data_IF_821037360537
#
_entry.id   IF_821037360537
#
_cell.length_a   1.000
_cell.length_b   1.000
_cell.length_c   1.000
_cell.angle_alpha   90.00
_cell.angle_beta   90.00
_cell.angle_gamma   90.00
#
_symmetry.space_group_name_H-M   'P 1'
#
loop_
_entity.id
_entity.type
_entity.pdbx_description
1 polymer ?
#
# COMPACT_ATOMS: atom_id res chain seq x y z
N UNK A 1 -24.79 11.03 -0.16
CA UNK A 1 -24.38 10.18 1.32
C UNK A 1 -23.52 11.42 1.81
N UNK A 2 -23.67 11.42 3.39
CA UNK A 2 -22.95 11.97 4.51
C UNK A 2 -21.24 11.65 4.12
N UNK A 3 -20.39 12.19 4.33
CA UNK A 3 -18.93 12.18 4.14
C UNK A 3 -18.15 10.96 5.25
N UNK A 4 -18.05 9.57 5.02
CA UNK A 4 -17.55 9.12 6.48
C UNK A 4 -16.05 9.85 6.37
N UNK A 5 -15.88 10.42 7.59
CA UNK A 5 -14.72 11.13 8.73
C UNK A 5 -13.95 9.94 8.90
N UNK A 6 -12.74 9.81 8.88
CA UNK A 6 -11.58 9.35 9.04
C UNK A 6 -12.01 9.20 11.30
N UNK A 7 -12.25 10.54 12.34
CA UNK A 7 -12.53 10.39 13.06
C UNK A 7 -14.19 9.38 13.71
N UNK A 8 -14.65 9.01 12.66
CA UNK A 8 -16.03 8.22 12.37
C UNK A 8 -15.65 7.20 13.20
N UNK A 9 -14.51 6.71 11.93
CA UNK A 9 -14.10 5.29 12.09
C UNK A 9 -13.20 4.74 13.17
N UNK A 10 -12.12 5.62 13.42
CA UNK A 10 -11.72 5.77 14.75
C UNK A 10 -11.99 5.55 15.72
N UNK A 11 -13.49 5.56 16.07
CA UNK A 11 -14.24 5.82 17.14
C UNK A 11 -14.60 4.37 17.27
N UNK A 12 -15.38 4.42 15.72
CA UNK A 12 -15.99 2.89 15.88
C UNK A 12 -15.47 1.46 16.05
N UNK A 13 -13.72 1.63 15.67
CA UNK A 13 -12.88 0.80 15.49
C UNK A 13 -12.71 0.58 16.96
N UNK A 14 -12.46 1.73 18.12
CA UNK A 14 -12.15 1.41 19.62
C UNK A 14 -13.13 1.17 20.34
N UNK A 15 -14.78 1.59 19.48
CA UNK A 15 -15.77 0.82 20.55
C UNK A 15 -16.18 -0.23 20.33
N UNK A 16 -15.74 -1.37 18.67
CA UNK A 16 -15.72 -2.73 18.98
C UNK A 16 -14.95 -3.14 19.36
N UNK A 17 -13.81 -2.47 19.23
CA UNK A 17 -12.44 -2.76 20.33
C UNK A 17 -12.36 -3.68 22.40
N UNK A 18 -13.30 -2.65 22.39
CA UNK A 18 -13.65 -2.34 24.02
C UNK A 18 -14.59 -3.13 23.98
N UNK A 19 -15.85 -3.67 23.55
CA UNK A 19 -16.84 -4.26 23.84
C UNK A 19 -16.52 -5.84 23.06
N UNK A 20 -15.38 -6.03 22.42
CA UNK A 20 -14.25 -7.74 22.24
C UNK A 20 -14.14 -8.07 23.62
N UNK A 21 -13.37 -7.06 23.92
CA UNK A 21 -12.60 -7.47 25.27
C UNK A 21 -13.26 -7.33 26.56
N UNK A 22 -14.53 -7.49 26.42
CA UNK A 22 -15.04 -7.19 28.41
C UNK A 22 -16.62 -7.59 27.61
N UNK A 23 -16.87 -8.92 28.65
CA UNK A 23 -17.59 -9.41 28.39
C UNK A 23 -19.16 -8.72 29.01
N UNK A 24 -19.30 -7.26 28.41
CA UNK A 24 -20.23 -6.43 28.67
C UNK A 24 -21.44 -6.70 27.91
N UNK A 25 -21.72 -7.74 27.14
CA UNK A 25 -23.14 -8.13 26.10
C UNK A 25 -23.12 -7.36 24.76
N UNK A 26 -22.16 -6.85 24.92
CA UNK A 26 -21.98 -5.47 23.68
C UNK A 26 -22.08 -4.17 24.04
N UNK A 27 -22.01 -3.75 25.14
CA UNK A 27 -22.11 -2.40 25.61
C UNK A 27 -20.64 -1.70 25.88
N UNK A 28 -20.23 -0.99 25.17
CA UNK A 28 -18.59 -0.46 25.63
C UNK A 28 -18.67 0.34 26.42
N UNK A 29 -17.87 0.52 27.26
CA UNK A 29 -17.14 1.53 28.57
C UNK A 29 -16.41 2.61 27.54
N UNK A 30 -17.61 3.54 28.16
CA UNK A 30 -17.32 4.87 26.75
C UNK A 30 -15.83 5.53 27.00
N UNK A 31 -15.74 5.60 28.38
CA UNK A 31 -14.19 5.93 29.15
C UNK A 31 -13.01 5.48 28.76
N UNK A 32 -13.36 3.86 28.78
CA UNK A 32 -12.00 3.58 27.88
C UNK A 32 -11.80 3.57 25.91
N UNK A 33 -12.98 3.62 25.51
CA UNK A 33 -13.04 4.04 24.08
C UNK A 33 -12.54 5.33 24.05
N UNK A 34 -12.68 6.09 24.62
CA UNK A 34 -12.11 7.68 24.43
C UNK A 34 -10.64 8.01 25.06
N UNK A 35 -9.95 7.24 25.54
CA UNK A 35 -8.78 6.86 26.42
C UNK A 35 -8.14 6.02 25.25
N UNK A 36 -9.06 4.96 24.57
CA UNK A 36 -8.17 4.16 23.23
C UNK A 36 -7.77 5.33 22.27
N UNK A 37 -8.96 5.74 21.88
CA UNK A 37 -9.20 7.06 20.96
C UNK A 37 -8.27 7.58 20.53
N UNK A 38 -7.69 8.15 21.81
CA UNK A 38 -6.54 9.65 22.35
C UNK A 38 -5.06 8.94 22.39
N UNK A 39 -5.00 7.84 22.43
CA UNK A 39 -3.76 6.95 22.13
C UNK A 39 -3.78 6.20 21.02
N UNK A 40 -4.48 6.46 19.53
CA UNK A 40 -4.50 5.87 18.65
C UNK A 40 -3.22 6.62 18.28
N UNK A 41 -2.86 5.70 17.37
CA UNK A 41 -1.55 6.70 15.88
C UNK A 41 -1.74 7.59 15.26
N UNK A 42 -3.33 7.32 15.10
CA UNK A 42 -4.31 7.97 13.76
C UNK A 42 -4.81 9.22 14.12
N UNK A 43 -5.36 9.44 15.54
CA UNK A 43 -6.06 10.40 16.18
C UNK A 43 -4.90 11.99 16.51
N UNK A 44 -4.00 11.75 15.80
CA UNK A 44 -3.57 13.16 16.18
C UNK A 44 -4.31 14.07 14.94
N UNK A 45 -4.46 15.21 16.22
CA UNK A 45 -5.30 15.96 15.55
C UNK A 45 -6.95 16.04 15.68
N UNK A 46 -7.11 14.81 15.82
CA UNK A 46 -8.70 14.44 16.19
C UNK A 46 -9.17 14.52 17.69
N UNK A 47 -10.11 15.57 18.03
CA UNK A 47 -10.76 15.69 19.14
C UNK A 47 -12.33 15.64 18.99
N UNK A 48 -12.54 14.65 19.93
CA UNK A 48 -13.91 14.37 20.56
C UNK A 48 -14.48 14.31 21.84
N UNK A 49 -15.66 15.31 22.04
CA UNK A 49 -16.25 15.48 23.33
C UNK A 49 -17.06 13.94 23.61
N UNK A 50 -17.51 14.37 24.90
CA UNK A 50 -17.97 13.47 25.23
C UNK A 50 -19.19 13.04 24.66
N UNK A 51 -20.29 14.50 23.86
CA UNK A 51 -21.50 14.97 23.97
C UNK A 51 -21.70 14.21 21.86
N UNK A 52 -20.31 14.62 21.48
CA UNK A 52 -20.08 14.01 20.29
C UNK A 52 -19.79 12.62 19.87
N UNK A 53 -19.04 11.50 21.11
CA UNK A 53 -19.02 10.25 20.74
C UNK A 53 -20.39 9.49 21.16
N UNK A 54 -21.03 10.19 22.02
CA UNK A 54 -22.61 9.45 22.22
C UNK A 54 -23.24 10.06 21.03
N UNK A 55 -23.59 10.94 20.57
CA UNK A 55 -23.66 11.16 19.18
C UNK A 55 -23.85 10.39 17.93
N UNK A 56 -22.58 10.08 17.52
CA UNK A 56 -21.49 9.48 16.77
C UNK A 56 -22.16 7.24 17.22
N UNK A 57 -22.04 7.23 18.62
CA UNK A 57 -22.27 5.96 18.76
C UNK A 57 -24.00 5.63 18.44
N UNK A 58 -24.80 6.72 18.57
CA UNK A 58 -26.22 6.15 18.53
C UNK A 58 -26.40 6.54 17.36
N UNK A 59 -25.58 7.03 15.92
CA UNK A 59 -25.87 7.58 14.93
C UNK A 59 -25.32 6.01 13.89
N UNK A 60 -23.81 5.07 14.48
CA UNK A 60 -23.69 4.45 14.23
C UNK A 60 -24.42 2.88 14.23
N UNK A 61 -23.86 2.78 15.79
CA UNK A 61 -24.73 1.58 15.89
C UNK A 61 -26.02 1.46 17.36
N UNK A 62 -26.81 0.69 16.52
CA UNK A 62 -28.25 0.37 17.22
C UNK A 62 -27.85 0.46 18.96
N UNK A 63 -29.16 0.77 19.58
CA UNK A 63 -29.14 0.81 20.78
C UNK A 63 -28.99 -0.15 21.99
N UNK A 64 -29.10 -1.44 21.07
CA UNK A 64 -28.22 -2.83 22.10
C UNK A 64 -27.24 -3.52 20.80
N UNK A 65 -26.59 -3.87 20.36
CA UNK A 65 -25.73 -4.09 19.42
C UNK A 65 -25.34 -5.43 20.03
N UNK A 66 -24.96 -6.32 19.28
CA UNK A 66 -24.15 -7.75 19.66
C UNK A 66 -22.81 -7.17 19.37
N UNK A 67 -21.89 -7.98 19.78
CA UNK A 67 -20.41 -7.45 19.32
C UNK A 67 -20.20 -7.78 17.77
N UNK A 68 -20.82 -9.14 17.16
CA UNK A 68 -21.08 -9.05 15.13
C UNK A 68 -21.80 -8.03 14.78
N UNK A 69 -22.34 -7.00 15.46
CA UNK A 69 -23.37 -6.08 14.43
C UNK A 69 -22.16 -4.84 15.04
N UNK A 70 -21.84 -4.74 15.81
CA UNK A 70 -20.47 -3.72 15.77
C UNK A 70 -19.61 -4.19 14.78
N UNK A 71 -19.22 -5.14 14.63
CA UNK A 71 -17.64 -5.79 13.90
C UNK A 71 -18.18 -4.99 12.58
N UNK A 72 -19.69 -5.66 11.93
CA UNK A 72 -20.13 -5.50 10.39
C UNK A 72 -20.01 -3.93 10.45
N UNK A 73 -20.86 -2.81 10.99
CA UNK A 73 -20.88 -1.81 11.25
C UNK A 73 -19.60 -1.14 11.12
N UNK A 74 -18.75 -1.64 11.94
CA UNK A 74 -17.13 -0.89 11.52
C UNK A 74 -16.68 -1.35 10.43
N UNK A 75 -16.77 -3.02 9.88
CA UNK A 75 -16.32 -3.15 8.67
C UNK A 75 -16.92 -2.18 7.36
N UNK A 76 -18.14 -1.81 7.27
CA UNK A 76 -18.91 -1.28 6.59
C UNK A 76 -18.56 0.58 6.18
N UNK A 77 -18.07 0.96 7.65
CA UNK A 77 -17.44 2.03 7.70
C UNK A 77 -16.18 2.51 7.08
N UNK A 78 -15.50 1.34 7.42
CA UNK A 78 -13.65 1.21 6.79
C UNK A 78 -13.85 1.24 5.10
N UNK A 79 -14.94 0.08 4.42
CA UNK A 79 -15.18 0.04 3.05
C UNK A 79 -15.51 1.34 2.86
N UNK A 80 -16.43 2.06 3.61
CA UNK A 80 -16.85 2.92 2.63
C UNK A 80 -15.95 4.44 2.53
N UNK A 81 -15.00 4.60 3.86
CA UNK A 81 -13.94 5.64 3.99
C UNK A 81 -13.08 4.94 2.97
N UNK A 82 -12.38 4.09 3.00
CA UNK A 82 -11.43 3.85 1.73
C UNK A 82 -11.96 3.97 0.01
N UNK A 83 -12.76 3.89 0.28
CA UNK A 83 -13.85 3.76 -1.50
C UNK A 83 -13.90 4.88 -1.29
N UNK A 84 -14.11 6.17 -0.52
CA UNK A 84 -14.07 7.31 -0.96
C UNK A 84 -12.41 8.25 -1.12
N UNK A 85 -11.50 7.32 -0.27
CA UNK A 85 -10.53 8.49 -0.13
C UNK A 85 -9.68 7.65 -1.75
N UNK A 86 -9.93 6.42 -1.84
CA UNK A 86 -9.18 6.14 -3.14
C UNK A 86 -10.11 6.82 -4.63
N UNK A 87 -11.34 7.08 -4.30
CA UNK A 87 -12.14 8.14 -5.34
C UNK A 87 -11.38 9.30 -5.58
N UNK A 88 -11.40 10.25 -4.24
CA UNK A 88 -10.61 11.48 -4.24
C UNK A 88 -9.29 11.32 -5.14
N UNK A 89 -8.50 10.06 -4.43
CA UNK A 89 -7.12 9.91 -4.77
C UNK A 89 -7.08 10.10 -6.17
N UNK A 90 -8.32 9.07 -6.81
CA UNK A 90 -8.41 9.05 -8.24
C UNK A 90 -8.32 10.32 -9.14
N UNK A 91 -9.45 10.89 -8.02
CA UNK A 91 -10.17 12.43 -8.82
C UNK A 91 -8.93 13.18 -8.85
N UNK A 92 -8.24 13.28 -7.84
CA UNK A 92 -7.13 14.00 -7.71
C UNK A 92 -6.08 13.85 -8.97
N UNK A 93 -5.99 12.67 -9.18
CA UNK A 93 -5.08 11.80 -10.35
C UNK A 93 -5.89 12.43 -11.41
N UNK A 94 -7.26 12.18 -11.91
CA UNK A 94 -7.33 12.57 -12.83
C UNK A 94 -7.45 14.21 -13.28
N UNK A 95 -7.69 14.91 -12.28
CA UNK A 95 -7.73 16.30 -12.75
C UNK A 95 -6.33 16.82 -12.54
N UNK A 96 -5.22 16.52 -12.03
CA UNK A 96 -3.64 17.00 -11.93
C UNK A 96 -3.09 15.97 -12.99
N UNK A 97 -3.43 14.54 -13.49
CA UNK A 97 -2.46 13.86 -14.00
C UNK A 97 -3.15 13.03 -14.82
N UNK A 98 -4.10 12.88 -16.28
CA UNK A 98 -4.99 11.81 -16.60
C UNK A 98 -4.72 10.71 -16.58
N UNK A 99 -5.28 9.64 -17.05
CA UNK A 99 -5.05 7.98 -16.21
C UNK A 99 -3.58 7.26 -16.51
N UNK A 100 -3.28 6.14 -15.03
CA UNK A 100 -2.35 6.06 -14.92
C UNK A 100 -1.81 5.16 -16.32
N UNK A 101 -2.50 4.46 -17.25
CA UNK A 101 -2.79 4.07 -18.44
C UNK A 101 -1.73 5.26 -19.74
N UNK A 102 -2.50 5.96 -19.72
CA UNK A 102 -2.26 7.55 -20.66
C UNK A 102 -0.88 8.00 -20.21
N UNK A 103 -0.60 8.17 -18.45
CA UNK A 103 0.52 8.49 -17.63
C UNK A 103 1.68 7.60 -18.03
N UNK A 104 1.75 6.53 -17.69
CA UNK A 104 2.87 5.33 -18.61
C UNK A 104 2.49 5.80 -20.17
N UNK A 105 2.20 5.91 -20.76
CA UNK A 105 1.85 5.86 -22.49
C UNK A 105 2.27 7.39 -22.70
N UNK A 106 2.31 8.40 -21.82
CA UNK A 106 3.02 9.49 -22.03
C UNK A 106 4.07 10.06 -21.65
N UNK A 107 5.14 9.27 -20.49
CA UNK A 107 5.88 9.10 -20.27
C UNK A 107 6.48 8.56 -21.39
N UNK A 108 6.17 6.99 -21.43
CA UNK A 108 6.91 6.03 -22.43
C UNK A 108 7.36 7.11 -23.87
N UNK A 109 5.81 7.45 -24.35
CA UNK A 109 5.81 8.59 -25.83
C UNK A 109 6.92 9.19 -25.32
N UNK A 110 6.93 10.27 -24.71
CA UNK A 110 7.56 11.46 -24.20
C UNK A 110 9.72 10.80 -24.09
N UNK A 111 9.45 9.81 -23.36
CA UNK A 111 11.08 9.12 -23.34
C UNK A 111 11.46 8.38 -25.05
N UNK A 112 10.12 8.09 -25.75
CA UNK A 112 10.60 7.57 -27.29
C UNK A 112 10.66 8.91 -28.06
N UNK A 113 9.86 9.87 -27.87
CA UNK A 113 9.95 11.11 -28.61
C UNK A 113 11.34 11.74 -27.76
N UNK A 114 12.10 11.21 -26.94
CA UNK A 114 13.23 11.72 -26.25
C UNK A 114 14.32 11.09 -27.13
N UNK A 115 14.03 9.98 -27.35
CA UNK A 115 15.07 9.12 -28.33
C UNK A 115 15.19 9.12 -29.61
N UNK A 116 14.50 10.14 -30.26
CA UNK A 116 14.57 10.26 -31.92
C UNK A 116 15.62 11.41 -31.65
N UNK A 117 15.72 12.25 -30.47
CA UNK A 117 17.39 12.67 -30.92
C UNK A 117 18.75 12.11 -30.83
N UNK A 118 19.29 12.36 -31.97
CA UNK A 118 20.35 12.15 -32.41
C UNK A 118 21.52 11.77 -31.06
N UNK A 119 21.16 10.94 -30.05
CA UNK A 119 21.73 10.40 -29.05
C UNK A 119 23.50 10.29 -29.35
N UNK A 120 24.21 11.19 -28.85
CA UNK A 120 25.71 10.95 -29.47
C UNK A 120 26.48 9.48 -28.93
N UNK A 121 27.31 9.11 -29.67
CA UNK A 121 27.59 7.64 -29.15
C UNK A 121 28.36 7.90 -27.74
N UNK A 122 28.89 8.46 -27.33
CA UNK A 122 29.28 8.66 -25.88
C UNK A 122 28.53 8.64 -25.01
N UNK A 123 27.23 9.81 -25.17
CA UNK A 123 26.33 9.55 -23.83
C UNK A 123 25.38 8.37 -23.96
N UNK A 124 25.04 7.54 -25.05
CA UNK A 124 24.81 6.17 -25.05
C UNK A 124 25.73 5.29 -24.39
N UNK A 125 27.08 5.21 -24.59
CA UNK A 125 28.09 4.40 -24.01
C UNK A 125 28.13 4.68 -22.82
N UNK A 126 27.89 5.88 -21.89
CA UNK A 126 27.73 6.05 -20.80
C UNK A 126 26.45 5.41 -19.75
N UNK A 127 25.21 6.39 -20.64
CA UNK A 127 24.08 5.10 -20.34
C UNK A 127 24.25 3.91 -20.08
N UNK A 128 24.64 3.26 -20.87
CA UNK A 128 24.72 1.59 -21.07
C UNK A 128 26.03 1.48 -19.90
N UNK A 129 26.86 1.96 -19.41
CA UNK A 129 27.85 1.79 -18.48
C UNK A 129 27.19 1.76 -16.97
N UNK A 130 26.50 3.05 -16.88
CA UNK A 130 25.45 3.01 -15.61
C UNK A 130 24.27 2.30 -15.63
N UNK A 131 23.81 1.53 -16.28
CA UNK A 131 22.78 0.52 -16.49
C UNK A 131 23.80 -0.26 -15.70
N UNK A 132 25.03 -1.07 -16.75
CA UNK A 132 25.59 -2.04 -16.03
C UNK A 132 25.79 -2.01 -14.83
N UNK A 133 26.40 -0.79 -14.35
CA UNK A 133 27.01 -0.14 -12.82
C UNK A 133 25.38 -0.87 -11.73
N UNK A 134 24.13 -0.25 -12.09
CA UNK A 134 23.12 -0.43 -11.11
C UNK A 134 22.61 -2.03 -11.37
N UNK A 135 22.29 -3.01 -12.37
CA UNK A 135 22.28 -4.03 -12.67
C UNK A 135 23.41 -4.97 -11.33
N UNK A 136 24.58 -4.77 -11.84
CA UNK A 136 25.74 -5.07 -10.66
C UNK A 136 24.82 -5.17 -9.28
N UNK A 137 24.48 -4.19 -8.79
CA UNK A 137 24.02 -3.81 -7.49
C UNK A 137 22.60 -4.46 -7.59
N UNK A 138 21.79 -3.95 -7.98
CA UNK A 138 20.04 -4.54 -7.90
C UNK A 138 20.25 -6.18 -8.29
N UNK A 139 20.81 -7.09 -9.09
CA UNK A 139 20.94 -7.94 -8.93
C UNK A 139 20.90 -8.99 -7.23
N UNK A 140 22.14 -8.89 -7.01
CA UNK A 140 22.40 -9.19 -5.63
C UNK A 140 21.33 -8.64 -4.21
N UNK A 141 20.72 -8.02 -4.60
CA UNK A 141 19.76 -8.05 -4.00
C UNK A 141 18.04 -8.43 -4.28
N UNK A 142 17.98 -8.87 -5.13
CA UNK A 142 17.15 -9.25 -5.66
C UNK A 142 17.17 -11.27 -5.79
N UNK A 143 18.43 -11.47 -5.68
CA UNK A 143 18.79 -12.47 -5.63
C UNK A 143 18.55 -12.99 -3.93
N UNK A 144 18.92 -12.50 -2.90
CA UNK A 144 18.57 -12.07 -1.72
C UNK A 144 17.01 -12.53 -1.77
N UNK A 145 16.62 -11.58 -2.07
CA UNK A 145 14.86 -11.66 -1.59
C UNK A 145 14.59 -12.62 -2.43
N UNK A 146 14.68 -13.64 -3.74
CA UNK A 146 14.17 -14.65 -4.34
C UNK A 146 14.66 -15.74 -3.40
N UNK A 147 15.95 -15.68 -2.07
CA UNK A 147 16.51 -17.03 -1.29
C UNK A 147 15.44 -16.74 0.00
N UNK A 148 14.50 -16.14 0.01
CA UNK A 148 13.00 -16.02 1.43
C UNK A 148 12.47 -16.63 1.22
N UNK A 149 12.07 -17.77 2.38
CA UNK A 149 11.43 -18.90 2.61
C UNK A 149 9.88 -18.15 2.18
N UNK A 150 9.62 -17.17 2.02
CA UNK A 150 8.18 -16.61 1.80
C UNK A 150 8.45 -15.48 0.68
N UNK A 151 9.60 -15.52 -0.52
CA UNK A 151 9.51 -15.14 -1.92
C UNK A 151 8.58 -16.22 -2.87
N UNK A 152 8.27 -17.82 -2.59
CA UNK A 152 7.74 -18.18 -3.13
C UNK A 152 6.30 -18.07 -3.97
N UNK A 153 5.70 -17.22 -2.80
CA UNK A 153 4.51 -16.52 -3.37
C UNK A 153 4.46 -15.05 -4.26
N UNK A 154 5.55 -14.92 -4.13
CA UNK A 154 5.69 -13.56 -4.89
C UNK A 154 6.94 -13.89 -6.06
N UNK A 155 7.49 -15.13 -6.84
CA UNK A 155 8.16 -15.34 -7.67
C UNK A 155 8.10 -15.37 -8.90
N UNK A 156 6.88 -15.48 -9.36
CA UNK A 156 5.99 -15.47 -10.57
C UNK A 156 4.92 -14.57 -10.36
N UNK A 157 4.45 -14.71 -11.95
CA UNK A 157 2.77 -13.78 -12.10
C UNK A 157 1.68 -14.75 -11.41
N UNK A 158 1.08 -14.26 -10.84
CA UNK A 158 -0.01 -14.52 -10.03
C UNK A 158 -0.75 -15.37 -11.77
N UNK A 159 -1.82 -16.47 -11.82
CA UNK A 159 -2.50 -17.06 -12.92
C UNK A 159 -3.95 -16.68 -12.65
N UNK A 160 -4.02 -16.75 -11.48
CA UNK A 160 -6.12 -16.86 -10.68
C UNK A 160 -6.55 -15.49 -12.02
N UNK A 161 -7.40 -15.62 -12.56
CA UNK A 161 -7.98 -14.47 -13.22
C UNK A 161 -9.05 -13.39 -12.54
N UNK A 162 -9.37 -13.14 -11.68
CA UNK A 162 -10.36 -13.00 -10.43
C UNK A 162 -9.06 -11.71 -10.05
N UNK A 163 -7.57 -12.05 -9.83
CA UNK A 163 -7.11 -11.29 -9.45
C UNK A 163 -6.68 -9.96 -10.49
N UNK A 164 -6.70 -10.10 -11.26
CA UNK A 164 -6.94 -8.64 -12.56
C UNK A 164 -7.61 -8.27 -12.52
N UNK A 165 -9.16 -8.66 -11.77
CA UNK A 165 -10.43 -7.79 -11.57
C UNK A 165 -10.22 -6.55 -10.59
N UNK A 166 -9.21 -6.81 -9.41
CA UNK A 166 -8.85 -5.86 -8.51
C UNK A 166 -7.66 -5.19 -9.03
N UNK A 167 -6.70 -6.13 -8.94
CA UNK A 167 -5.15 -5.53 -9.27
C UNK A 167 -5.02 -5.67 -10.64
N UNK A 168 -4.33 -3.62 -10.65
CA UNK A 168 -4.48 -3.16 -12.51
C UNK A 168 -3.39 -3.11 -12.74
N UNK A 169 -1.81 -3.13 -11.96
CA UNK A 169 -0.57 -2.88 -12.44
C UNK A 169 -0.15 -4.18 -11.56
N UNK A 170 -0.46 -5.36 -12.17
CA UNK A 170 0.83 -6.78 -11.68
C UNK A 170 1.81 -6.56 -11.76
N UNK A 171 2.03 -7.29 -10.70
CA UNK A 171 4.00 -8.08 -10.77
C UNK A 171 4.27 -8.84 -9.94
N UNK A 172 5.88 -9.34 -10.02
CA UNK A 172 6.10 -10.27 -9.33
C UNK A 172 7.92 -10.14 -9.27
N UNK A 173 8.60 -10.71 -8.51
CA UNK A 173 10.31 -11.06 -8.45
C UNK A 173 10.92 -11.47 -9.85
N UNK A 174 10.51 -12.07 -10.54
CA UNK A 174 10.48 -12.40 -11.99
C UNK A 174 10.61 -11.17 -13.30
N UNK A 175 9.49 -10.52 -12.66
CA UNK A 175 9.03 -9.32 -13.83
C UNK A 175 10.16 -8.41 -13.48
N UNK A 176 10.15 -8.35 -11.92
CA UNK A 176 11.45 -7.06 -11.75
C UNK A 176 12.75 -7.12 -12.20
N UNK A 177 13.01 -8.38 -11.91
CA UNK A 177 14.52 -8.77 -12.46
C UNK A 177 14.64 -9.18 -13.95
N UNK A 178 14.30 -9.08 -14.83
CA UNK A 178 13.87 -8.64 -15.83
C UNK A 178 13.58 -7.09 -16.41
N UNK A 179 12.65 -6.29 -15.50
CA UNK A 179 12.77 -4.96 -15.84
C UNK A 179 14.32 -4.60 -15.65
N UNK A 180 14.59 -4.93 -14.44
CA UNK A 180 15.93 -4.31 -14.77
C UNK A 180 17.25 -4.95 -15.15
N UNK A 181 16.87 -6.30 -15.88
CA UNK A 181 17.96 -6.98 -17.08
C UNK A 181 17.78 -6.56 -18.48
N UNK A 182 16.79 -5.65 -18.47
CA UNK A 182 16.43 -5.39 -20.16
C UNK A 182 16.85 -3.27 -20.07
N UNK A 183 16.78 -3.03 -18.98
CA UNK A 183 17.63 -1.62 -18.47
C UNK A 183 15.78 -0.62 -18.31
N UNK A 184 14.68 -1.21 -18.47
CA UNK A 184 13.75 -0.65 -17.56
C UNK A 184 13.98 0.27 -16.37
N UNK A 185 13.99 -0.78 -15.36
CA UNK A 185 14.75 -0.14 -14.29
C UNK A 185 15.84 0.03 -13.69
N UNK A 186 16.40 1.56 -14.16
CA UNK A 186 18.10 1.62 -13.97
C UNK A 186 17.79 2.94 -12.77
N UNK A 187 17.39 2.15 -11.54
CA UNK A 187 17.95 3.36 -10.34
C UNK A 187 17.20 2.53 -8.93
N UNK A 188 17.48 2.88 -8.10
CA UNK A 188 17.03 2.33 -6.68
C UNK A 188 15.77 2.40 -6.27
N UNK A 189 15.43 3.83 -6.53
CA UNK A 189 13.85 4.54 -6.40
C UNK A 189 12.94 3.64 -7.17
N UNK A 190 13.54 3.54 -8.27
CA UNK A 190 12.26 3.08 -9.30
C UNK A 190 11.91 1.07 -9.09
N UNK A 191 13.58 0.31 -8.58
CA UNK A 191 13.62 -0.60 -8.04
C UNK A 191 12.51 -0.88 -6.64
N UNK A 192 12.93 0.01 -5.65
CA UNK A 192 11.98 0.13 -4.39
C UNK A 192 10.16 0.15 -4.81
N UNK A 193 9.57 1.20 -5.96
CA UNK A 193 8.57 1.26 -6.33
C UNK A 193 8.25 0.03 -6.99
N UNK A 194 8.77 -0.67 -7.41
CA UNK A 194 8.12 -1.65 -8.12
C UNK A 194 8.38 -2.82 -6.90
N UNK A 195 8.84 -3.33 -6.17
CA UNK A 195 8.70 -4.03 -4.80
C UNK A 195 7.70 -3.27 -4.08
N UNK A 196 7.31 -2.35 -3.82
CA UNK A 196 6.37 -1.98 -2.89
C UNK A 196 5.20 -2.20 -3.53
N UNK A 197 5.17 -1.89 -4.91
CA UNK A 197 3.57 -1.90 -5.66
C UNK A 197 3.79 -3.91 -5.80
N UNK A 198 4.44 -4.85 -5.92
CA UNK A 198 4.31 -6.47 -5.42
C UNK A 198 3.26 -6.39 -4.04
N UNK A 199 4.00 -5.69 -2.87
CA UNK A 199 3.46 -5.99 -1.74
C UNK A 199 2.29 -5.24 -1.72
N UNK A 200 1.84 -4.44 -2.18
CA UNK A 200 0.64 -3.36 -2.17
C UNK A 200 -0.79 -4.75 -2.69
N UNK A 201 0.02 -4.95 -4.28
CA UNK A 201 -1.56 -5.59 -4.71
C UNK A 201 -1.63 -7.10 -4.00
N UNK A 202 -0.35 -7.54 -3.42
CA UNK A 202 -0.77 -8.64 -1.82
C UNK A 202 -1.75 -8.48 -1.10
N UNK A 203 -1.69 -7.54 -0.25
CA UNK A 203 -2.46 -6.66 0.03
C UNK A 203 -4.04 -6.35 -0.06
N UNK A 204 -3.86 -5.58 -1.05
CA UNK A 204 -5.21 -5.30 -1.97
C UNK A 204 -6.13 -6.39 -2.37
N UNK A 205 -5.54 -7.40 -2.85
CA UNK A 205 -5.87 -9.00 -2.88
C UNK A 205 -6.07 -9.97 -1.84
N UNK A 206 -5.26 -9.79 -1.12
CA UNK A 206 -5.63 -10.91 0.19
C UNK A 206 -6.38 -10.11 1.28
N UNK A 207 -7.16 -10.68 1.70
CA UNK A 207 -8.34 -10.67 2.80
C UNK A 207 -6.68 -10.33 4.17
N UNK A 208 -7.08 -9.17 4.91
CA UNK A 208 -6.12 -8.81 6.13
C UNK A 208 -5.84 -10.17 7.07
N UNK A 209 -7.15 -11.02 7.51
CA UNK A 209 -6.67 -12.20 7.86
C UNK A 209 -6.13 -13.44 7.60
N UNK A 210 -5.96 -13.41 6.55
CA UNK A 210 -5.44 -14.39 5.96
C UNK A 210 -3.87 -14.97 6.42
N UNK A 211 -3.21 -16.23 6.03
CA UNK A 211 -1.66 -16.39 6.13
C UNK A 211 -1.06 -15.82 4.52
N UNK A 212 -1.79 -15.06 3.75
CA UNK A 212 -0.97 -14.59 2.63
C UNK A 212 -0.90 -13.52 2.98
N UNK A 213 -1.45 -12.27 3.83
CA UNK A 213 -1.25 -11.03 3.97
C UNK A 213 -0.36 -11.18 5.38
N UNK A 214 -0.43 -12.07 6.35
CA UNK A 214 0.56 -12.28 7.19
C UNK A 214 2.15 -12.77 6.87
N UNK A 215 2.36 -13.48 5.57
CA UNK A 215 3.62 -13.51 5.16
C UNK A 215 3.82 -12.27 3.90
N UNK A 216 3.17 -11.54 3.50
CA UNK A 216 3.07 -10.36 3.27
C UNK A 216 3.91 -9.40 3.88
N UNK A 217 3.20 -9.21 4.88
CA UNK A 217 3.95 -8.39 5.81
C UNK A 217 4.90 -8.59 6.63
N UNK A 218 5.29 -9.79 6.95
CA UNK A 218 6.42 -9.84 7.38
C UNK A 218 7.67 -9.94 6.26
N UNK A 219 7.70 -10.50 5.05
CA UNK A 219 8.36 -9.63 3.67
C UNK A 219 8.53 -8.91 3.80
N UNK A 220 7.84 -7.85 3.48
CA UNK A 220 7.81 -6.44 3.45
C UNK A 220 8.53 -5.69 4.40
N UNK A 221 8.56 -6.54 5.46
CA UNK A 221 9.51 -5.39 6.89
C UNK A 221 10.79 -5.89 6.79
N UNK A 222 11.15 -6.83 6.15
CA UNK A 222 12.84 -7.54 6.10
C UNK A 222 13.17 -6.92 4.83
N UNK A 223 11.97 -6.73 3.52
CA UNK A 223 12.30 -5.92 2.67
C UNK A 223 13.24 -4.59 2.38
N UNK A 224 12.03 -3.65 3.00
CA UNK A 224 12.49 -2.25 3.52
C UNK A 224 13.89 -2.42 4.21
N UNK A 225 14.37 -3.37 5.04
CA UNK A 225 15.66 -3.14 6.04
C UNK A 225 16.82 -2.86 4.69
N UNK A 226 16.01 -3.90 4.07
CA UNK A 226 17.68 -4.31 2.37
C UNK A 226 17.04 -3.62 1.55
N UNK A 227 16.62 -2.62 1.17
CA UNK A 227 16.06 -1.68 0.55
C UNK A 227 16.71 -0.02 1.17
N UNK A 228 16.71 0.02 2.75
CA UNK A 228 17.38 1.04 2.72
C UNK A 228 18.72 1.32 2.77
N UNK A 229 19.13 -0.36 3.29
CA UNK A 229 20.78 -0.37 3.03
C UNK A 229 20.90 -0.38 1.92
N UNK A 230 20.51 -0.85 0.73
CA UNK A 230 20.62 -0.57 -0.60
C UNK A 230 20.42 0.89 -1.13
N UNK A 231 19.81 1.48 -0.39
CA UNK A 231 19.42 3.50 -0.83
C UNK A 231 20.76 4.21 -0.25
N UNK A 232 21.62 4.04 0.93
CA UNK A 232 22.71 4.20 1.34
C UNK A 232 23.96 3.99 0.63
N UNK A 233 23.60 2.64 0.06
CA UNK A 233 25.09 2.72 -0.52
C UNK A 233 24.77 2.92 -2.17
N UNK A 234 23.47 3.58 -2.71
CA UNK A 234 23.44 3.82 -3.48
C UNK A 234 23.90 5.92 -3.83
N UNK A 235 23.54 6.05 -2.89
CA UNK A 235 23.56 7.68 -2.75
C UNK A 235 24.96 7.99 -2.40
N UNK A 236 25.77 7.06 -1.68
CA UNK A 236 26.86 7.34 -1.20
C UNK A 236 28.48 6.99 -2.55
N UNK A 237 27.81 6.93 -4.00
CA UNK A 237 28.71 6.77 -4.91
C UNK A 237 28.26 7.56 -5.88
N UNK A 238 27.14 8.63 -5.69
CA UNK A 238 26.84 9.65 -6.38
C UNK A 238 27.65 10.94 -6.70
#
# INVERSE_FOLDING_TARGET
>A
MAEVELKTILFAQCVTREAQKHNHGGRPDMKRVMKRLRNHPLSVGIHLSSQEAAQLYSKIFPRRPSVAVLESATADLVKEYIKTEVNKLEQDLEEGAGPLNQRFGRIHKAVESRSDEPENAHEKKVRHEAVKRFQGRAFPLLDDFMSWRSSSFFAQPVTESEYYEVVKAPTDLKTIKAQVKDGTITSGAELEREIQRMFANSVMYNPWNSSMSEWTREMQQEAELRLAMFREFDEDRR
#
